data_IF_836030391809
#
_entry.id   IF_836030391809
#
_cell.length_a   1.000
_cell.length_b   1.000
_cell.length_c   1.000
_cell.angle_alpha   90.00
_cell.angle_beta   90.00
_cell.angle_gamma   90.00
#
_symmetry.space_group_name_H-M   'P 1'
#
loop_
_entity.id
_entity.type
_entity.pdbx_description
1 polymer ?
#
# COMPACT_ATOMS: atom_id res chain seq x y z
N UNK A 1 -5.05 5.23 -22.45
CA UNK A 1 -3.69 5.40 -22.68
C UNK A 1 -2.84 4.35 -22.56
N UNK A 2 -1.96 4.60 -23.67
CA UNK A 2 -1.37 3.99 -24.08
C UNK A 2 -1.12 4.28 -25.86
N UNK A 3 -1.76 5.15 -26.45
CA UNK A 3 -1.68 5.37 -28.07
C UNK A 3 -0.75 5.97 -28.89
N UNK A 4 0.39 6.04 -27.74
CA UNK A 4 1.41 6.56 -28.31
C UNK A 4 2.77 6.02 -27.82
N UNK A 5 2.88 5.08 -27.20
CA UNK A 5 4.09 4.14 -27.09
C UNK A 5 4.73 3.61 -27.80
N UNK A 6 5.60 4.12 -28.36
CA UNK A 6 6.78 3.65 -29.69
C UNK A 6 7.52 2.72 -29.03
N UNK A 7 7.99 1.00 -29.21
CA UNK A 7 9.04 0.21 -28.78
C UNK A 7 10.30 0.88 -29.72
N UNK A 8 11.18 0.72 -29.64
CA UNK A 8 12.50 0.88 -29.67
C UNK A 8 13.48 -0.84 -29.76
N UNK A 9 14.37 -0.13 -30.84
CA UNK A 9 15.66 -1.16 -30.66
C UNK A 9 15.72 -1.59 -29.28
N UNK A 10 15.90 -0.37 -28.69
CA UNK A 10 16.94 -0.15 -27.20
C UNK A 10 15.75 -1.52 -26.22
N UNK A 11 14.75 -1.26 -26.62
CA UNK A 11 13.83 -1.94 -25.54
C UNK A 11 13.86 -3.86 -25.87
N UNK A 12 14.30 -3.90 -27.43
CA UNK A 12 14.23 -5.73 -27.74
C UNK A 12 15.95 -5.72 -27.21
N UNK A 13 16.62 -5.16 -27.29
CA UNK A 13 18.08 -5.30 -26.49
C UNK A 13 18.08 -5.45 -25.54
N UNK A 14 17.29 -4.93 -24.67
CA UNK A 14 17.17 -5.04 -22.86
C UNK A 14 16.20 -6.31 -23.04
N UNK A 15 14.99 -6.91 -24.04
CA UNK A 15 14.52 -8.25 -24.13
C UNK A 15 15.05 -9.44 -23.99
N UNK A 16 16.06 -9.02 -24.98
CA UNK A 16 17.06 -10.48 -25.68
C UNK A 16 18.08 -10.13 -24.06
N UNK A 17 18.62 -9.30 -24.25
CA UNK A 17 19.37 -9.73 -22.66
C UNK A 17 18.89 -10.31 -21.51
N UNK A 18 17.86 -9.99 -21.46
CA UNK A 18 17.30 -10.71 -20.19
C UNK A 18 16.98 -12.02 -20.47
N UNK A 19 16.20 -12.47 -21.57
CA UNK A 19 16.28 -13.77 -22.15
C UNK A 19 17.27 -14.77 -21.86
N UNK A 20 18.47 -13.62 -21.95
CA UNK A 20 19.69 -14.97 -22.03
C UNK A 20 20.01 -15.03 -20.90
N UNK A 21 19.96 -14.10 -19.92
CA UNK A 21 19.93 -14.29 -18.28
C UNK A 21 19.54 -14.66 -17.54
N UNK A 22 18.16 -14.98 -17.86
CA UNK A 22 17.03 -15.81 -17.20
C UNK A 22 15.99 -16.89 -17.96
N UNK A 23 16.77 -17.58 -18.58
CA UNK A 23 16.01 -19.18 -19.59
C UNK A 23 14.79 -19.30 -18.52
N UNK A 24 13.85 -19.55 -19.59
CA UNK A 24 12.42 -20.07 -18.53
C UNK A 24 11.33 -19.17 -17.65
N UNK A 25 12.04 -18.16 -17.65
CA UNK A 25 11.52 -16.95 -16.87
C UNK A 25 10.37 -15.95 -17.71
N UNK A 26 9.38 -16.12 -17.35
CA UNK A 26 8.46 -14.65 -18.13
C UNK A 26 8.99 -13.49 -17.92
N UNK A 27 10.18 -12.54 -18.72
CA UNK A 27 10.77 -11.58 -18.62
C UNK A 27 10.01 -10.47 -19.47
N UNK A 28 10.20 -9.16 -19.06
CA UNK A 28 9.69 -7.83 -19.62
C UNK A 28 10.92 -7.15 -19.78
N UNK A 29 10.96 -6.10 -20.42
CA UNK A 29 11.61 -4.90 -20.46
C UNK A 29 10.94 -3.74 -19.84
N UNK A 30 12.36 -3.07 -19.17
CA UNK A 30 11.54 -1.76 -18.15
C UNK A 30 10.60 -1.18 -18.78
N UNK A 31 10.32 -0.77 -19.75
CA UNK A 31 9.42 0.08 -20.66
C UNK A 31 8.21 -0.50 -20.37
N UNK A 32 7.72 -1.83 -21.02
CA UNK A 32 7.13 -2.42 -21.15
C UNK A 32 6.10 -2.74 -19.03
N UNK A 33 6.88 -3.09 -18.26
CA UNK A 33 6.66 -3.13 -17.18
C UNK A 33 6.44 -1.96 -16.44
N UNK A 34 6.84 -0.58 -16.81
CA UNK A 34 6.54 0.39 -16.30
C UNK A 34 4.91 1.09 -17.12
N UNK A 35 5.10 0.56 -17.88
CA UNK A 35 3.76 0.87 -18.75
C UNK A 35 2.43 -0.15 -18.24
N UNK A 36 2.83 -1.46 -17.52
CA UNK A 36 1.58 -1.93 -17.02
C UNK A 36 1.50 -1.24 -15.17
N UNK A 37 2.79 -1.14 -14.43
CA UNK A 37 2.40 -0.20 -13.27
C UNK A 37 1.78 0.98 -13.26
N UNK A 38 1.97 1.54 -14.24
CA UNK A 38 1.32 2.93 -14.35
C UNK A 38 0.01 2.11 -14.88
N UNK A 39 -0.49 1.03 -15.95
CA UNK A 39 -1.96 0.57 -15.85
C UNK A 39 -2.65 0.29 -14.74
N UNK A 40 -1.87 -0.40 -13.94
CA UNK A 40 -2.47 -1.22 -12.89
C UNK A 40 -2.59 -0.16 -11.83
N UNK A 41 -2.02 1.22 -11.74
CA UNK A 41 -2.39 2.34 -10.36
C UNK A 41 -3.39 2.97 -10.64
N UNK A 42 -3.58 3.27 -11.94
CA UNK A 42 -4.67 3.94 -12.92
C UNK A 42 -6.15 3.06 -12.94
N UNK A 43 -5.96 2.10 -12.48
CA UNK A 43 -7.27 0.78 -12.42
C UNK A 43 -7.63 0.42 -10.88
N UNK A 44 -6.45 0.99 -10.13
CA UNK A 44 -6.78 0.04 -8.48
C UNK A 44 -8.08 1.28 -8.26
N UNK A 45 -8.05 0.91 -6.87
CA UNK A 45 -8.94 1.54 -5.84
C UNK A 45 -8.37 3.09 -5.44
N UNK A 46 -9.13 3.87 -5.16
CA UNK A 46 -8.41 5.11 -5.09
C UNK A 46 -8.69 5.55 -3.30
N UNK A 47 -7.22 6.77 -3.35
CA UNK A 47 -7.22 6.21 -1.41
C UNK A 47 -8.79 7.72 -1.22
N UNK A 48 -9.58 7.26 -0.47
CA UNK A 48 -10.95 8.15 -0.51
C UNK A 48 -12.49 7.23 -0.90
N UNK A 49 -11.94 6.19 -1.74
CA UNK A 49 -13.01 5.60 -2.37
C UNK A 49 -13.95 4.82 -1.13
N UNK A 50 -14.70 5.04 -1.14
CA UNK A 50 -16.11 4.34 -0.07
C UNK A 50 -16.31 2.40 -0.33
N UNK A 51 -15.75 2.04 0.01
CA UNK A 51 -16.00 -0.06 -0.25
C UNK A 51 -16.64 -0.59 0.48
N UNK A 52 -17.29 -1.19 -0.12
CA UNK A 52 -18.47 -2.39 0.92
C UNK A 52 -17.36 -3.07 1.24
N UNK A 53 -17.97 -3.94 2.62
CA UNK A 53 -17.25 -5.53 3.15
C UNK A 53 -16.94 -6.25 1.98
N UNK A 54 -17.97 -6.82 1.03
CA UNK A 54 -17.41 -8.08 0.30
C UNK A 54 -16.26 -7.31 -0.61
N UNK A 55 -16.58 -5.83 -1.04
CA UNK A 55 -15.19 -5.14 -2.19
C UNK A 55 -13.72 -5.44 -1.63
N UNK A 56 -13.49 -4.87 0.12
CA UNK A 56 -12.69 -4.97 1.06
C UNK A 56 -11.79 -6.49 1.09
N UNK A 57 -12.78 -7.47 1.32
CA UNK A 57 -12.39 -9.08 1.35
C UNK A 57 -11.85 -9.46 0.14
N UNK A 58 -12.55 -9.01 -0.77
CA UNK A 58 -11.99 -9.44 -2.59
C UNK A 58 -10.93 -9.06 -2.76
N UNK A 59 -10.41 -7.71 -2.51
CA UNK A 59 -8.73 -7.09 -2.48
C UNK A 59 -7.74 -7.56 -1.42
N UNK A 60 -8.22 -8.18 -0.20
CA UNK A 60 -7.12 -9.24 0.51
C UNK A 60 -7.05 -10.43 -0.06
N UNK A 61 -8.12 -11.30 -0.54
CA UNK A 61 -8.13 -12.74 -1.05
C UNK A 61 -7.25 -12.20 -2.27
N UNK A 62 -7.68 -11.61 -3.13
CA UNK A 62 -6.53 -11.31 -4.25
C UNK A 62 -4.87 -11.08 -4.19
N UNK A 63 -5.15 -10.29 -2.90
CA UNK A 63 -3.67 -10.51 -2.37
C UNK A 63 -2.87 -11.66 -2.29
N UNK A 64 -3.83 -12.85 -1.05
CA UNK A 64 -3.12 -14.24 -1.49
C UNK A 64 -2.92 -14.91 -1.92
N UNK A 65 -3.37 -14.62 -3.50
CA UNK A 65 -2.71 -14.90 -4.53
C UNK A 65 -1.92 -14.87 -5.48
N UNK A 66 -1.39 -13.46 -5.22
CA UNK A 66 0.00 -12.71 -6.40
C UNK A 66 1.43 -13.19 -5.54
N UNK A 67 2.63 -13.80 -6.54
CA UNK A 67 3.43 -13.29 -5.47
C UNK A 67 4.48 -12.28 -5.47
N UNK A 68 4.83 -12.08 -4.48
CA UNK A 68 4.95 -10.79 -3.67
C UNK A 68 4.24 -9.88 -3.73
N UNK A 69 3.21 -9.80 -2.94
CA UNK A 69 2.59 -9.14 -2.66
C UNK A 69 2.32 -7.76 -1.47
N UNK A 70 3.65 -7.69 -1.42
CA UNK A 70 4.23 -6.81 -0.18
C UNK A 70 4.49 -5.33 -0.86
N UNK A 71 4.68 -5.16 -1.63
CA UNK A 71 5.09 -3.90 -2.37
C UNK A 71 4.13 -4.42 -4.08
N UNK A 72 3.38 -2.85 -3.94
CA UNK A 72 2.76 -2.49 -5.27
C UNK A 72 4.47 -2.37 -6.52
N UNK A 73 3.77 -2.34 -7.81
CA UNK A 73 5.09 -2.15 -8.94
C UNK A 73 5.53 -0.96 -8.82
N UNK A 74 5.55 -0.20 -8.07
CA UNK A 74 6.38 1.20 -7.80
C UNK A 74 7.31 1.48 -6.55
N UNK A 75 7.13 -0.46 -5.71
CA UNK A 75 7.65 0.15 -4.64
C UNK A 75 7.16 0.62 -3.06
N UNK A 76 5.66 0.81 -3.65
CA UNK A 76 4.96 1.00 -2.03
C UNK A 76 4.42 0.01 -1.68
N UNK A 77 4.77 0.11 0.19
CA UNK A 77 3.98 -0.99 0.55
C UNK A 77 2.47 -1.41 0.52
N UNK A 78 2.09 -2.40 0.34
CA UNK A 78 0.48 -2.88 0.22
C UNK A 78 0.12 -2.98 1.64
N UNK A 79 0.79 -3.69 2.16
CA UNK A 79 0.69 -4.19 3.53
C UNK A 79 1.29 -4.23 4.99
N UNK A 80 1.06 -3.45 6.01
CA UNK A 80 1.58 -3.75 7.16
C UNK A 80 1.14 -4.49 8.47
N UNK A 81 1.92 -4.99 8.78
CA UNK A 81 1.67 -5.57 10.54
C UNK A 81 0.95 -4.48 11.63
N UNK A 82 0.17 -4.50 11.73
CA UNK A 82 -0.56 -3.33 13.38
C UNK A 82 0.10 -3.88 14.61
N UNK A 83 -0.59 -4.76 14.91
CA UNK A 83 -0.05 -5.31 15.93
C UNK A 83 -0.46 -6.66 16.96
N UNK A 84 -0.06 -7.51 17.22
CA UNK A 84 0.44 -8.82 17.72
C UNK A 84 -0.71 -8.95 19.23
N UNK A 85 -2.16 -9.51 18.46
CA UNK A 85 -3.03 -9.58 19.73
C UNK A 85 -2.79 -10.71 20.95
N UNK A 86 -2.15 -11.09 20.75
CA UNK A 86 -1.24 -11.78 21.80
C UNK A 86 -0.69 -11.24 22.83
N UNK A 87 -0.04 -10.34 22.48
CA UNK A 87 0.08 -9.34 23.37
C UNK A 87 -0.92 -8.35 24.00
N UNK A 88 -2.03 -8.61 23.93
CA UNK A 88 -3.07 -8.01 24.75
C UNK A 88 -3.62 -8.64 26.42
N UNK A 89 -2.53 -10.24 26.48
CA UNK A 89 -3.48 -10.67 27.56
C UNK A 89 -2.13 -10.31 28.80
N UNK A 90 -2.26 -8.91 29.30
CA UNK A 90 -1.76 -8.67 30.41
C UNK A 90 -2.21 -6.97 30.79
N UNK A 91 -3.81 -6.95 30.48
CA UNK A 91 -4.52 -5.79 31.11
C UNK A 91 -5.52 -6.57 31.97
N UNK A 92 -4.68 -6.40 33.37
CA UNK A 92 -5.36 -5.85 34.64
C UNK A 92 -6.58 -5.15 34.37
N UNK A 93 -7.59 -6.03 34.65
CA UNK A 93 -9.01 -4.90 34.94
C UNK A 93 -8.87 -3.31 34.74
N UNK A 94 -9.52 -3.01 34.36
CA UNK A 94 -9.24 -1.60 33.32
C UNK A 94 -10.48 -0.65 35.06
N UNK A 95 -9.10 -0.86 35.64
CA UNK A 95 -9.93 0.35 37.24
C UNK A 95 -9.90 1.92 36.29
N UNK A 96 -11.15 1.79 36.40
CA UNK A 96 -11.45 3.60 35.97
C UNK A 96 -9.72 4.24 36.47
N UNK A 97 -9.51 4.76 35.59
CA UNK A 97 -8.26 5.86 36.30
C UNK A 97 -9.07 7.50 36.71
N UNK A 98 -8.90 7.17 38.18
CA UNK A 98 -9.43 8.51 38.77
C UNK A 98 -8.94 10.03 38.05
N UNK A 99 -10.01 10.79 37.60
CA UNK A 99 -10.16 12.35 37.26
C UNK A 99 -9.20 12.67 37.09
N UNK A 100 -7.99 12.32 36.95
CA UNK A 100 -6.45 13.40 37.71
C UNK A 100 -6.86 15.03 36.77
N UNK A 101 -7.99 15.82 37.51
CA UNK A 101 -7.60 17.19 37.21
C UNK A 101 -7.73 17.57 36.07
N UNK A 102 -8.56 17.95 35.04
CA UNK A 102 -8.60 18.51 33.55
C UNK A 102 -8.63 19.90 33.54
N UNK A 103 -7.55 20.47 34.60
CA UNK A 103 -8.06 21.99 34.81
C UNK A 103 -7.06 23.11 34.33
N UNK A 104 -5.88 22.53 33.58
CA UNK A 104 -4.75 23.30 32.90
C UNK A 104 -4.73 23.34 31.41
N UNK A 105 -4.44 22.37 31.25
CA UNK A 105 -3.76 22.64 29.17
C UNK A 105 -5.36 23.07 28.92
N UNK A 106 -6.80 22.59 28.78
CA UNK A 106 -7.89 23.08 28.14
C UNK A 106 -8.16 24.26 28.50
N UNK A 107 -7.78 25.24 29.28
CA UNK A 107 -7.88 26.64 29.56
C UNK A 107 -6.14 27.25 28.64
N UNK A 108 -5.58 26.81 28.86
CA UNK A 108 -4.01 27.57 28.02
C UNK A 108 -4.80 27.47 26.42
N UNK A 109 -4.95 26.25 25.82
CA UNK A 109 -5.42 26.45 24.71
C UNK A 109 -6.81 27.33 24.23
N UNK A 110 -7.94 27.23 24.84
CA UNK A 110 -8.52 28.12 24.90
C UNK A 110 -8.21 29.91 25.09
N UNK A 111 -7.07 30.16 25.99
CA UNK A 111 -6.74 31.62 25.95
C UNK A 111 -5.53 32.15 24.49
N UNK A 112 -4.79 31.14 24.35
CA UNK A 112 -4.17 31.10 23.01
C UNK A 112 -5.25 31.19 21.94
N UNK A 113 -6.09 30.81 21.49
CA UNK A 113 -7.18 30.54 20.29
C UNK A 113 -8.19 32.10 20.20
N UNK A 114 -8.51 32.62 21.69
CA UNK A 114 -9.86 33.87 21.63
C UNK A 114 -8.98 35.39 22.29
N UNK A 115 -7.31 35.56 21.59
CA UNK A 115 -6.81 36.89 21.78
C UNK A 115 -6.86 37.21 20.21
#
# INVERSE_FOLDING_TARGET
MSKDIIFGVKDLEELIFLLSERPGEMVRCSHIRNMFASRACRKSVMIGDALSRQQMERIVKHMGDIEQPWNCPHGRPTMRHLFDLSKVQSSQSYTMRPKSNQSNLYKLFRKAYNS
#
